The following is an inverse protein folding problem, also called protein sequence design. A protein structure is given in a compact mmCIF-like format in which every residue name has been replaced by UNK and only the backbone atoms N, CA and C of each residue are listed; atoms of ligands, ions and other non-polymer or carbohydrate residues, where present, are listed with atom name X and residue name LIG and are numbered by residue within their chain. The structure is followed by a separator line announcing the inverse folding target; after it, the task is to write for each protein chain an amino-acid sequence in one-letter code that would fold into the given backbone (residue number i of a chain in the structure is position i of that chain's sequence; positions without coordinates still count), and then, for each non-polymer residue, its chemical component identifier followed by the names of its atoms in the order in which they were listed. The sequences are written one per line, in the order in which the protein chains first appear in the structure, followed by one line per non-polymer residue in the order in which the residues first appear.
data_IF_152918552069
#
_entry.id   IF_152918552069
#
_cell.length_a   1.000
_cell.length_b   1.000
_cell.length_c   1.000
_cell.angle_alpha   90.00
_cell.angle_beta   90.00
_cell.angle_gamma   90.00
#
_symmetry.space_group_name_H-M   'P 1'
#
loop_
_entity.id
_entity.type
_entity.pdbx_description
1 polymer ?
#
# COMPACT_ATOMS: atom_id res chain seq x y z
N UNK A 1 15.86 26.98 4.19
CA UNK A 1 14.69 26.31 2.98
C UNK A 1 13.64 26.51 3.34
N UNK A 2 13.14 27.48 2.54
CA UNK A 2 11.36 27.80 2.55
C UNK A 2 10.42 26.83 3.04
N UNK A 3 10.26 26.36 3.86
CA UNK A 3 8.80 25.45 4.47
C UNK A 3 7.17 25.54 3.27
N UNK A 4 7.35 26.66 2.24
CA UNK A 4 6.36 26.09 1.28
C UNK A 4 6.58 25.28 0.38
N UNK A 5 8.21 25.25 -0.33
CA UNK A 5 8.30 24.35 -0.81
C UNK A 5 8.38 22.65 -0.79
N UNK A 6 8.26 23.06 0.37
CA UNK A 6 8.42 21.15 1.34
C UNK A 6 6.89 20.99 1.01
N UNK A 7 5.75 21.76 1.48
CA UNK A 7 4.49 21.47 1.39
C UNK A 7 3.92 21.21 0.37
N UNK A 8 4.36 22.17 -0.56
CA UNK A 8 3.52 22.17 -2.40
C UNK A 8 4.20 20.99 -2.83
N UNK A 9 5.60 20.71 -2.90
CA UNK A 9 6.04 19.05 -3.35
C UNK A 9 5.54 18.23 -2.60
N UNK A 10 5.04 18.12 -1.02
CA UNK A 10 4.24 16.42 -0.39
C UNK A 10 2.53 16.85 -1.09
N UNK A 11 2.07 17.73 -1.50
CA UNK A 11 0.73 17.74 -1.71
C UNK A 11 0.46 17.18 -3.32
N UNK A 12 1.72 17.93 -3.99
CA UNK A 12 1.63 16.97 -5.52
C UNK A 12 1.81 15.88 -5.22
N UNK A 13 2.67 15.13 -4.63
CA UNK A 13 2.69 14.01 -4.26
C UNK A 13 1.62 12.99 -3.80
N UNK A 14 1.20 13.67 -2.71
CA UNK A 14 -0.54 13.56 -2.55
C UNK A 14 -1.12 13.16 -3.10
N UNK A 15 -1.24 13.97 -4.32
CA UNK A 15 -2.19 14.08 -5.70
C UNK A 15 -2.05 12.98 -6.37
N UNK A 16 -0.81 12.36 -6.94
CA UNK A 16 -0.19 11.44 -7.98
C UNK A 16 -0.57 9.76 -6.86
N UNK A 17 -0.46 10.29 -5.77
CA UNK A 17 -0.69 8.82 -4.93
C UNK A 17 -1.73 7.88 -5.55
N UNK A 18 -3.06 7.92 -5.49
CA UNK A 18 -4.31 7.08 -6.26
C UNK A 18 -4.00 6.57 -7.15
N UNK A 19 -3.44 7.42 -8.12
CA UNK A 19 -2.98 6.62 -9.62
C UNK A 19 -1.74 5.82 -9.61
N UNK A 20 -0.47 5.89 -8.61
CA UNK A 20 0.47 5.56 -8.48
C UNK A 20 -0.14 4.08 -7.62
N UNK A 21 -1.09 3.94 -6.74
CA UNK A 21 -1.91 2.76 -6.35
C UNK A 21 -2.30 1.72 -6.98
N UNK A 22 -3.07 2.64 -7.87
CA UNK A 22 -4.01 1.67 -8.79
C UNK A 22 -3.07 0.74 -9.52
N UNK A 23 -1.63 1.38 -10.04
CA UNK A 23 -1.04 0.54 -10.88
C UNK A 23 -0.57 -0.67 -10.24
N UNK A 24 -0.91 -1.06 -8.84
CA UNK A 24 0.04 -1.99 -7.81
C UNK A 24 -1.47 -2.98 -7.26
N UNK A 25 -2.84 -2.51 -8.41
CA UNK A 25 -4.13 -3.24 -7.78
C UNK A 25 -3.71 -4.92 -7.42
N UNK A 26 -3.06 -5.65 -8.70
CA UNK A 26 -2.80 -7.05 -9.16
C UNK A 26 -2.28 -7.74 -7.90
N UNK A 27 -1.28 -7.12 -7.59
CA UNK A 27 -0.02 -7.30 -6.12
C UNK A 27 -1.42 -6.58 -4.85
N UNK A 28 -1.87 -6.24 -5.10
CA UNK A 28 -2.83 -5.42 -3.99
C UNK A 28 -3.57 -6.41 -3.73
N UNK A 29 -4.50 -6.99 -4.95
CA UNK A 29 -5.10 -7.92 -4.84
C UNK A 29 -4.66 -9.32 -4.47
N UNK A 30 -4.05 -10.26 -4.63
CA UNK A 30 -2.93 -11.03 -4.82
C UNK A 30 -2.82 -11.11 -3.18
N UNK A 31 -2.25 -10.38 -2.37
CA UNK A 31 -1.51 -9.90 -1.07
C UNK A 31 -2.88 -9.57 -0.09
N UNK A 32 -3.90 -9.28 -0.72
CA UNK A 32 -5.50 -9.09 0.17
C UNK A 32 -6.22 -10.32 0.24
N UNK A 33 -6.21 -11.10 -0.91
CA UNK A 33 -6.22 -12.61 -0.51
C UNK A 33 -5.70 -13.72 0.42
N UNK A 34 -4.45 -13.47 -0.19
CA UNK A 34 -3.50 -14.44 1.12
C UNK A 34 -3.65 -13.82 2.63
N UNK A 35 -3.59 -12.09 2.93
CA UNK A 35 -4.10 -11.70 4.21
C UNK A 35 -5.16 -12.99 4.56
N UNK A 36 -6.58 -12.31 3.46
CA UNK A 36 -7.65 -12.79 3.79
C UNK A 36 -8.02 -14.32 4.19
N UNK A 37 -7.08 -15.54 3.31
CA UNK A 37 -7.38 -16.72 3.44
C UNK A 37 -6.85 -16.91 5.06
N UNK A 38 -5.56 -16.14 5.10
CA UNK A 38 -4.83 -16.82 6.54
C UNK A 38 -5.43 -16.54 7.75
N UNK A 39 -6.28 -15.10 7.30
CA UNK A 39 -7.07 -14.54 8.97
C UNK A 39 -7.85 -15.13 9.07
N UNK A 40 -9.15 -15.87 8.15
CA UNK A 40 -10.12 -16.31 8.15
C UNK A 40 -10.17 -17.74 9.34
N UNK A 41 -8.81 -18.51 9.95
CA UNK A 41 -8.66 -19.42 10.85
C UNK A 41 -7.91 -19.24 11.85
N UNK A 42 -7.81 -17.89 12.32
CA UNK A 42 -7.54 -16.94 13.85
C UNK A 42 -5.74 -17.43 13.43
N UNK A 43 -5.05 -17.69 12.31
CA UNK A 43 -3.61 -17.79 12.33
C UNK A 43 -3.49 -16.32 11.96
N UNK A 44 -2.34 -16.14 13.29
CA UNK A 44 -1.55 -14.84 13.21
C UNK A 44 -0.58 -14.75 11.79
N UNK A 45 -0.71 -13.83 11.22
CA UNK A 45 0.14 -12.92 10.12
C UNK A 45 1.44 -12.76 10.38
N UNK A 46 2.17 -13.92 10.00
CA UNK A 46 3.78 -13.32 10.16
C UNK A 46 4.89 -12.71 9.08
N UNK A 47 5.54 -12.09 9.15
CA UNK A 47 6.12 -11.30 7.94
C UNK A 47 6.87 -12.02 6.64
N UNK A 48 6.47 -12.25 6.01
CA UNK A 48 6.58 -12.46 4.64
C UNK A 48 5.42 -13.74 3.84
N UNK A 49 4.97 -13.96 4.89
CA UNK A 49 3.97 -15.03 4.52
C UNK A 49 2.67 -14.63 3.14
N UNK A 50 2.90 -13.74 2.75
CA UNK A 50 1.74 -13.16 1.61
C UNK A 50 2.81 -12.33 1.02
N UNK A 51 4.32 -12.22 1.14
CA UNK A 51 5.50 -12.24 -0.15
C UNK A 51 5.09 -13.18 -1.21
N UNK A 52 4.47 -12.57 -2.36
CA UNK A 52 5.12 -13.62 -3.36
C UNK A 52 6.38 -13.37 -4.35
#
# INVERSE_FOLDING_TARGET
MSSSNVWSRSRARMRLFPELLAQCSGEAAAYGKCVASTTTGKQELTKNMCVK
#
